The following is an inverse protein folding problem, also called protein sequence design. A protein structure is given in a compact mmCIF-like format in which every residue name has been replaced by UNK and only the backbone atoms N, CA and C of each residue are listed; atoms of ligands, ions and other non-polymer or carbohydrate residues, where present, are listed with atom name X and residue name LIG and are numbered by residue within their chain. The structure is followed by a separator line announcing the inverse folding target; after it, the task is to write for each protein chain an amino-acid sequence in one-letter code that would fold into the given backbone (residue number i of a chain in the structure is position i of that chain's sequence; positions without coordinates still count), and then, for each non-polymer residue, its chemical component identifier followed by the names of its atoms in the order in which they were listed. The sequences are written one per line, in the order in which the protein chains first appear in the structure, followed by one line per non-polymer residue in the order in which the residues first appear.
data_IF_815798966720
#
_entry.id   IF_815798966720
#
_cell.length_a   1.000
_cell.length_b   1.000
_cell.length_c   1.000
_cell.angle_alpha   90.00
_cell.angle_beta   90.00
_cell.angle_gamma   90.00
#
_symmetry.space_group_name_H-M   'P 1'
#
loop_
_entity.id
_entity.type
_entity.pdbx_description
1 polymer ?
#
# COMPACT_ATOMS: atom_id res chain seq x y z
N UNK A 1 -9.27 12.61 -4.36
CA UNK A 1 -9.60 11.03 -4.64
C UNK A 1 -9.12 10.37 -6.09
N UNK A 2 -8.05 10.89 -6.49
CA UNK A 2 -7.33 10.63 -7.71
C UNK A 2 -5.93 10.63 -7.67
N UNK A 3 -5.75 10.76 -6.11
CA UNK A 3 -4.27 10.90 -6.13
C UNK A 3 -3.11 8.79 -6.13
N UNK A 4 -3.96 8.70 -5.53
CA UNK A 4 -3.70 7.16 -5.77
C UNK A 4 -3.17 6.55 -7.10
N UNK A 5 -3.34 7.28 -8.27
CA UNK A 5 -2.63 7.06 -9.75
C UNK A 5 -1.73 7.67 -9.73
N UNK A 6 -1.03 8.57 -9.25
CA UNK A 6 0.05 8.98 -9.25
C UNK A 6 1.48 8.82 -8.36
N UNK A 7 0.97 7.75 -7.26
CA UNK A 7 2.13 7.90 -6.66
C UNK A 7 2.16 5.60 -6.56
N UNK A 8 3.60 5.36 -6.62
CA UNK A 8 4.04 3.92 -6.94
C UNK A 8 3.34 3.11 -6.09
N UNK A 9 2.33 1.95 -6.42
CA UNK A 9 2.11 1.22 -5.29
C UNK A 9 3.24 0.05 -4.88
N UNK A 10 3.15 -0.14 -3.99
CA UNK A 10 4.35 -0.85 -3.23
C UNK A 10 3.25 -2.36 -2.68
N UNK A 11 3.30 -3.61 -3.31
CA UNK A 11 2.68 -4.97 -3.36
C UNK A 11 2.89 -5.64 -2.25
N UNK A 12 2.63 -6.28 -1.29
CA UNK A 12 2.91 -7.06 -0.01
C UNK A 12 2.52 -8.10 -0.54
N UNK A 13 3.23 -9.51 -0.78
CA UNK A 13 3.74 -10.96 -1.15
C UNK A 13 2.92 -11.57 -2.41
N UNK A 14 1.06 -11.16 -2.29
CA UNK A 14 0.45 -11.13 -4.03
C UNK A 14 -0.40 -10.12 -3.97
N UNK A 15 -0.57 -9.87 -5.74
CA UNK A 15 -1.30 -9.36 -5.84
C UNK A 15 -2.84 -9.56 -5.23
N UNK A 16 -3.38 -10.33 -4.43
CA UNK A 16 -4.58 -10.78 -4.37
C UNK A 16 -5.32 -9.45 -2.83
N UNK A 17 -4.06 -8.52 -2.14
CA UNK A 17 -4.58 -7.72 -1.68
C UNK A 17 -5.52 -6.60 -2.02
N UNK A 18 -4.49 -6.48 -3.18
CA UNK A 18 -5.01 -5.38 -3.89
C UNK A 18 -6.06 -5.88 -4.47
N UNK A 19 -6.09 -6.86 -5.44
CA UNK A 19 -7.59 -7.01 -5.54
C UNK A 19 -8.46 -7.29 -5.15
N UNK A 20 -8.52 -7.61 -3.75
CA UNK A 20 -9.98 -7.61 -2.46
C UNK A 20 -9.74 -6.57 -2.13
N UNK A 21 -8.93 -5.05 -2.23
CA UNK A 21 -9.09 -4.20 -2.03
C UNK A 21 -10.08 -3.27 -2.95
N UNK A 22 -9.12 -3.42 -4.79
CA UNK A 22 -10.22 -2.84 -5.70
C UNK A 22 -11.42 -3.12 -6.03
N UNK A 23 -11.44 -4.51 -5.78
CA UNK A 23 -13.50 -5.11 -5.05
C UNK A 23 -13.99 -3.97 -4.15
N UNK A 24 -13.13 -3.30 -3.41
CA UNK A 24 -14.38 -2.92 -2.47
C UNK A 24 -13.93 -1.49 -2.54
N UNK A 25 -12.97 -0.93 -3.14
CA UNK A 25 -12.52 0.52 -2.65
C UNK A 25 -13.33 1.33 -4.06
N UNK A 26 -14.52 0.56 -5.04
CA UNK A 26 -15.24 1.11 -5.95
C UNK A 26 -13.61 2.19 -7.66
N UNK A 27 -12.63 1.54 -7.37
CA UNK A 27 -12.01 1.85 -8.64
C UNK A 27 -11.36 0.71 -8.95
N UNK A 28 -12.31 0.70 -9.87
CA UNK A 28 -11.85 -1.11 -10.75
C UNK A 28 -10.89 -0.46 -12.34
N UNK A 29 -10.36 0.76 -12.35
CA UNK A 29 -9.57 1.08 -13.02
C UNK A 29 -7.91 1.31 -12.72
N UNK A 30 -8.11 1.44 -10.86
CA UNK A 30 -6.72 1.58 -10.83
C UNK A 30 -5.57 0.43 -11.13
N UNK A 31 -4.61 0.72 -11.61
CA UNK A 31 -3.59 -0.43 -12.21
C UNK A 31 -2.19 -0.39 -11.07
N UNK A 32 -3.08 -1.42 -10.77
CA UNK A 32 -1.64 -1.62 -9.25
C UNK A 32 -0.84 -2.67 -9.60
N UNK A 33 -1.29 -3.28 -11.30
CA UNK A 33 -0.06 -3.85 -11.27
C UNK A 33 1.32 -3.06 -11.91
N UNK A 34 1.18 -2.12 -11.76
CA UNK A 34 2.51 -1.01 -11.81
C UNK A 34 3.46 -0.35 -10.98
N UNK A 35 3.16 -1.55 -9.85
CA UNK A 35 3.92 -1.24 -7.95
C UNK A 35 4.91 -2.66 -8.33
N UNK A 36 6.07 -2.03 -7.79
CA UNK A 36 6.73 -2.86 -7.35
C UNK A 36 6.19 -4.15 -6.08
N UNK A 37 5.99 -5.59 -6.39
CA UNK A 37 6.02 -6.63 -5.53
C UNK A 37 7.43 -7.07 -4.60
N UNK A 38 7.14 -6.64 -2.81
CA UNK A 38 7.82 -6.74 -2.37
C UNK A 38 7.20 -7.55 -1.21
N UNK A 39 8.33 -8.68 -1.43
CA UNK A 39 7.38 -10.38 -0.68
C UNK A 39 8.03 -10.12 1.12
N UNK A 40 9.27 -9.28 1.44
CA UNK A 40 9.39 -9.00 2.81
C UNK A 40 8.38 -7.89 3.65
N UNK A 41 7.61 -8.31 4.34
CA UNK A 41 6.83 -7.19 5.33
C UNK A 41 7.83 -5.76 5.84
N UNK A 42 9.00 -6.46 6.09
CA UNK A 42 10.19 -4.96 7.00
C UNK A 42 10.20 -4.56 5.43
N UNK A 43 10.49 -4.71 4.34
CA UNK A 43 11.34 -3.97 3.32
C UNK A 43 9.83 -2.92 2.50
N UNK A 44 8.86 -4.09 2.37
CA UNK A 44 7.27 -3.02 2.23
C UNK A 44 7.23 -1.67 3.15
N UNK A 45 7.18 -2.02 4.48
CA UNK A 45 7.13 -0.67 5.32
C UNK A 45 7.80 0.02 5.33
N UNK A 46 9.51 -0.38 5.33
CA UNK A 46 10.69 0.65 4.99
C UNK A 46 10.50 1.69 3.80
N UNK A 47 10.03 0.82 2.83
CA UNK A 47 9.52 1.26 2.02
C UNK A 47 8.34 2.63 1.57
N UNK A 48 7.49 2.50 2.15
CA UNK A 48 6.35 3.24 2.51
C UNK A 48 6.81 4.07 3.12
N UNK A 49 7.48 4.28 4.57
CA UNK A 49 7.59 4.97 5.47
C UNK A 49 9.22 5.63 4.62
N UNK A 50 9.68 5.35 3.86
CA UNK A 50 10.63 6.52 2.67
C UNK A 50 10.11 6.79 1.99
N UNK A 51 8.69 6.74 1.91
CA UNK A 51 8.45 7.29 0.36
C UNK A 51 8.09 6.76 -0.76
N UNK A 52 8.59 6.28 -1.03
CA UNK A 52 8.79 5.19 -2.46
C UNK A 52 7.30 5.16 -3.03
N UNK A 53 6.23 4.95 -1.88
CA UNK A 53 4.57 4.87 -2.42
C UNK A 53 3.82 4.22 -1.41
N UNK A 54 2.54 4.64 -1.65
CA UNK A 54 1.62 3.31 -0.91
C UNK A 54 1.20 1.98 -0.88
N UNK A 55 1.63 1.25 0.25
CA UNK A 55 1.43 0.07 0.45
C UNK A 55 0.33 -0.27 1.52
N UNK A 56 0.00 -1.78 1.21
CA UNK A 56 -1.49 -1.93 1.90
C UNK A 56 -0.79 -2.73 2.76
N UNK A 57 -1.28 -2.69 3.98
CA UNK A 57 -0.85 -3.39 5.10
C UNK A 57 -2.00 -3.61 6.19
N UNK A 58 -2.28 -4.77 7.11
CA UNK A 58 -2.70 -4.77 8.11
C UNK A 58 -2.84 -3.68 8.67
N UNK A 59 -3.98 -3.33 9.47
CA UNK A 59 -4.21 -2.08 9.98
C UNK A 59 -2.94 -2.13 11.32
N UNK A 60 -3.22 -2.82 11.80
CA UNK A 60 -2.83 -3.92 12.92
C UNK A 60 -1.51 -4.23 13.10
N UNK A 61 -0.87 -4.65 12.31
CA UNK A 61 0.52 -4.08 11.99
C UNK A 61 1.48 -3.04 12.23
N UNK A 62 0.85 -2.03 11.31
CA UNK A 62 1.13 -0.88 11.30
C UNK A 62 0.79 0.50 12.17
N UNK A 63 0.13 -0.44 13.34
CA UNK A 63 -0.58 0.83 14.48
C UNK A 63 0.39 1.85 14.58
N UNK A 64 1.14 1.15 15.58
CA UNK A 64 2.25 1.90 16.41
C UNK A 64 2.94 3.13 15.11
N UNK A 65 3.47 2.79 13.78
CA UNK A 65 3.61 3.33 13.04
C UNK A 65 2.90 4.41 12.28
N UNK A 66 1.46 4.36 12.13
CA UNK A 66 0.45 5.29 12.35
C UNK A 66 0.77 6.42 13.73
N UNK A 67 0.30 5.62 14.79
CA UNK A 67 0.50 6.43 15.77
C UNK A 67 1.93 7.58 16.19
N UNK A 68 2.80 7.01 15.94
CA UNK A 68 4.63 7.80 15.59
C UNK A 68 4.13 8.74 14.58
N UNK A 69 3.13 9.05 13.70
CA UNK A 69 3.10 9.82 12.73
C UNK A 69 4.29 9.78 11.46
N UNK A 70 4.69 8.22 11.51
CA UNK A 70 5.67 7.97 10.21
C UNK A 70 4.91 7.57 9.09
N UNK A 71 3.81 6.79 9.60
CA UNK A 71 2.84 6.64 8.25
C UNK A 71 1.36 7.29 8.09
N UNK A 72 0.34 7.48 7.21
CA UNK A 72 -0.90 8.42 6.97
C UNK A 72 -1.52 7.08 6.63
N UNK A 73 -2.78 7.12 6.81
CA UNK A 73 -4.15 6.19 6.23
C UNK A 73 -4.21 7.23 5.12
N UNK A 74 -4.46 6.72 3.88
CA UNK A 74 -5.53 7.29 2.75
C UNK A 74 -6.91 6.97 2.84
#
# INVERSE_FOLDING_TARGET
QEDLQHYPLLLGYDYKDWRRWLEQSGYPKLRYRRGSVINDFNVLLHSAIDGQGVALCGLEMIQDHLDAGRLTRL
#
